data_IF_456282932993
#
_entry.id   IF_456282932993
#
_cell.length_a   1.000
_cell.length_b   1.000
_cell.length_c   1.000
_cell.angle_alpha   90.00
_cell.angle_beta   90.00
_cell.angle_gamma   90.00
#
_symmetry.space_group_name_H-M   'P 1'
#
loop_
_entity.id
_entity.type
_entity.pdbx_description
1 polymer ?
#
# COMPACT_ATOMS: atom_id res chain seq x y z
N UNK A 1 -27.84 -1.22 -56.31
CA UNK A 1 -26.63 -0.84 -55.46
C UNK A 1 -27.47 -0.07 -54.07
N UNK A 2 -28.46 -0.37 -53.76
CA UNK A 2 -28.68 0.38 -52.42
C UNK A 2 -28.74 -0.32 -51.59
N UNK A 3 -28.59 -2.18 -51.86
CA UNK A 3 -28.47 -2.95 -50.47
C UNK A 3 -27.28 -3.28 -50.23
N UNK A 4 -26.71 -3.10 -50.90
CA UNK A 4 -25.05 -3.02 -50.27
C UNK A 4 -24.55 -2.17 -49.26
N UNK A 5 -24.93 -0.97 -49.09
CA UNK A 5 -24.55 0.12 -48.78
C UNK A 5 -25.16 -0.18 -46.89
N UNK A 6 -26.31 -0.82 -47.27
CA UNK A 6 -26.66 -0.90 -45.44
C UNK A 6 -26.33 -1.96 -44.65
N UNK A 7 -25.35 -2.71 -45.98
CA UNK A 7 -24.57 -4.34 -44.92
C UNK A 7 -23.21 -3.10 -44.30
N UNK A 8 -22.64 -2.75 -45.03
CA UNK A 8 -21.29 -2.46 -44.83
C UNK A 8 -21.54 -1.08 -43.64
N UNK A 9 -22.95 -0.25 -43.36
CA UNK A 9 -23.49 0.69 -41.97
C UNK A 9 -23.17 -0.15 -40.78
N UNK A 10 -23.93 -1.85 -40.85
CA UNK A 10 -24.06 -2.55 -39.83
C UNK A 10 -22.86 -3.08 -39.35
N UNK A 11 -21.71 -3.81 -40.06
CA UNK A 11 -20.33 -4.04 -39.80
C UNK A 11 -19.52 -3.41 -39.22
N UNK A 12 -19.63 -1.53 -39.08
CA UNK A 12 -19.29 -0.84 -38.22
C UNK A 12 -19.79 -0.32 -37.43
N UNK A 13 -20.90 -0.73 -37.02
CA UNK A 13 -20.97 -0.46 -35.49
C UNK A 13 -20.70 -2.08 -34.38
N UNK A 14 -20.32 -3.13 -35.15
CA UNK A 14 -20.09 -4.38 -34.01
C UNK A 14 -18.37 -3.81 -33.69
N UNK A 15 -17.92 -3.25 -34.15
CA UNK A 15 -16.00 -2.31 -33.52
C UNK A 15 -15.95 -1.66 -32.58
N UNK A 16 -17.21 -1.51 -32.19
CA UNK A 16 -17.38 -1.02 -30.88
C UNK A 16 -17.02 -1.59 -29.39
N UNK A 17 -17.35 -2.94 -29.19
CA UNK A 17 -17.30 -3.40 -27.89
C UNK A 17 -16.33 -4.64 -27.86
N UNK A 18 -14.70 -4.32 -27.53
CA UNK A 18 -13.55 -5.56 -27.43
C UNK A 18 -14.21 -5.80 -25.89
N UNK A 19 -14.08 -7.15 -25.70
CA UNK A 19 -14.72 -7.44 -24.26
C UNK A 19 -13.17 -6.97 -23.75
N UNK A 20 -13.37 -6.91 -22.26
CA UNK A 20 -11.76 -6.59 -21.64
C UNK A 20 -11.19 -7.73 -21.53
N UNK A 21 -9.93 -7.59 -21.95
CA UNK A 21 -9.28 -9.11 -21.13
C UNK A 21 -8.82 -8.68 -19.86
N UNK A 22 -9.87 -10.09 -18.94
CA UNK A 22 -10.15 -9.94 -17.60
C UNK A 22 -8.33 -10.28 -17.21
N UNK A 23 -7.66 -11.54 -17.52
CA UNK A 23 -6.60 -11.46 -16.69
C UNK A 23 -5.71 -10.60 -17.11
N UNK A 24 -5.45 -9.79 -18.01
CA UNK A 24 -4.85 -8.91 -17.88
C UNK A 24 -5.00 -7.35 -17.39
N UNK A 25 -6.23 -7.34 -17.09
CA UNK A 25 -6.53 -6.34 -16.71
C UNK A 25 -6.52 -6.73 -14.65
N UNK A 26 -6.56 -7.36 -14.19
CA UNK A 26 -6.21 -8.37 -13.07
C UNK A 26 -4.56 -8.24 -12.64
N UNK A 27 -3.68 -8.07 -13.45
CA UNK A 27 -2.23 -8.55 -13.23
C UNK A 27 -1.90 -7.55 -12.77
N UNK A 28 -2.15 -6.12 -12.58
CA UNK A 28 -1.18 -4.71 -12.15
C UNK A 28 -2.02 -5.09 -10.82
N UNK A 29 -3.09 -5.19 -10.04
CA UNK A 29 -3.96 -4.91 -9.09
C UNK A 29 -3.33 -6.55 -8.65
N UNK A 30 -2.95 -7.47 -8.77
CA UNK A 30 -2.85 -8.65 -8.28
C UNK A 30 -1.42 -8.26 -7.85
N UNK A 31 -0.69 -7.77 -8.97
CA UNK A 31 1.12 -7.54 -8.62
C UNK A 31 1.52 -6.95 -7.36
N UNK A 32 0.36 -5.24 -7.60
CA UNK A 32 0.12 -4.14 -6.11
C UNK A 32 -0.10 -5.22 -4.88
N UNK A 33 -1.11 -5.40 -5.31
CA UNK A 33 -1.50 -6.29 -3.31
C UNK A 33 -0.63 -7.28 -2.81
N UNK A 34 0.33 -8.27 -3.75
CA UNK A 34 1.44 -8.96 -3.25
C UNK A 34 2.43 -7.72 -3.15
N UNK A 35 2.82 -6.99 -3.62
CA UNK A 35 4.09 -5.83 -2.95
C UNK A 35 3.54 -4.95 -2.09
N UNK A 36 2.65 -5.14 -1.67
CA UNK A 36 1.77 -4.14 -0.31
C UNK A 36 2.40 -5.43 0.77
N UNK A 37 1.51 -6.72 0.44
CA UNK A 37 1.87 -7.73 1.31
C UNK A 37 3.44 -7.87 1.13
N UNK A 38 4.40 -7.83 1.19
CA UNK A 38 5.45 -7.93 0.99
C UNK A 38 6.23 -6.45 1.46
N UNK A 39 5.57 -5.85 1.59
CA UNK A 39 6.01 -4.08 2.22
C UNK A 39 6.86 -3.79 1.53
N UNK A 40 6.65 -3.92 0.07
CA UNK A 40 7.51 -3.43 -1.05
C UNK A 40 7.06 -2.41 -2.10
N UNK A 41 7.02 -1.03 -1.23
CA UNK A 41 6.07 0.46 -1.87
C UNK A 41 6.83 0.74 -3.25
N UNK A 42 8.17 0.08 -3.75
CA UNK A 42 8.67 0.29 -4.90
C UNK A 42 8.46 -0.06 -5.92
N UNK A 43 8.14 -1.35 -5.66
CA UNK A 43 7.89 -2.73 -6.23
C UNK A 43 6.12 -2.29 -6.75
N UNK A 44 5.48 -1.91 -5.69
CA UNK A 44 3.76 -1.64 -5.81
C UNK A 44 3.63 -0.40 -6.66
N UNK A 45 4.22 0.68 -6.66
CA UNK A 45 4.82 1.73 -7.65
C UNK A 45 4.82 1.48 -9.04
N UNK A 46 5.39 0.40 -9.16
CA UNK A 46 5.54 -0.22 -10.64
C UNK A 46 4.30 -0.75 -11.41
N UNK A 47 3.18 -0.93 -10.42
CA UNK A 47 2.09 -1.36 -11.22
C UNK A 47 0.72 0.03 -11.30
N UNK A 48 1.22 0.79 -10.37
CA UNK A 48 0.43 2.42 -10.62
C UNK A 48 0.89 3.29 -12.46
N UNK A 49 -0.38 3.92 -12.45
CA UNK A 49 -0.21 5.22 -13.29
C UNK A 49 0.57 6.23 -13.18
N UNK A 50 1.42 7.23 -13.84
CA UNK A 50 1.65 8.56 -13.40
C UNK A 50 0.82 9.28 -12.67
N UNK A 51 -0.47 9.53 -13.63
CA UNK A 51 -1.12 9.82 -12.42
C UNK A 51 -2.45 9.20 -11.93
N UNK A 52 -1.84 8.21 -11.03
CA UNK A 52 -2.93 7.52 -9.86
C UNK A 52 -3.57 8.29 -8.49
N UNK A 53 -4.29 7.99 -8.61
CA UNK A 53 -5.38 8.54 -7.60
C UNK A 53 -5.52 7.57 -6.40
N UNK A 54 -5.76 8.00 -5.21
CA UNK A 54 -6.82 7.37 -3.94
C UNK A 54 -6.10 5.96 -3.53
N UNK A 55 -4.62 6.05 -3.69
CA UNK A 55 -3.55 4.94 -2.76
C UNK A 55 -4.13 5.24 -1.37
N UNK A 56 -4.17 6.39 -0.81
CA UNK A 56 -4.50 6.72 0.49
C UNK A 56 -5.85 6.07 1.13
N UNK A 57 -6.43 5.78 0.13
CA UNK A 57 -7.75 4.74 0.65
C UNK A 57 -6.93 3.40 1.42
N UNK A 58 -5.85 2.89 0.91
CA UNK A 58 -5.18 1.98 1.41
C UNK A 58 -3.87 1.96 2.54
N UNK A 59 -3.99 2.66 2.20
CA UNK A 59 -1.86 3.16 2.72
C UNK A 59 -2.20 4.71 3.23
N UNK A 60 -1.56 4.95 4.79
CA UNK A 60 -1.05 6.09 5.07
C UNK A 60 -0.35 6.99 4.34
N UNK A 61 -0.30 8.07 3.94
CA UNK A 61 0.41 8.88 3.57
C UNK A 61 1.88 9.26 5.12
N UNK A 62 2.51 8.16 5.27
CA UNK A 62 3.75 8.08 6.12
C UNK A 62 4.63 8.98 6.29
N UNK A 63 4.27 10.37 5.10
CA UNK A 63 5.79 11.26 4.64
C UNK A 63 6.13 12.06 5.91
N UNK A 64 4.54 12.58 6.48
CA UNK A 64 4.96 13.64 7.45
C UNK A 64 5.52 12.66 8.75
N UNK A 65 5.81 11.62 9.11
CA UNK A 65 6.08 10.71 9.80
C UNK A 65 7.62 10.60 9.81
N UNK A 66 7.67 10.07 8.23
CA UNK A 66 9.13 10.09 8.00
C UNK A 66 9.69 11.28 8.26
N UNK A 67 9.46 12.65 8.08
CA UNK A 67 9.83 13.42 7.53
C UNK A 67 10.21 14.15 9.01
N UNK A 68 9.24 13.79 10.42
CA UNK A 68 9.50 14.03 11.73
C UNK A 68 10.75 13.23 12.31
N UNK A 69 10.59 11.68 11.72
CA UNK A 69 12.22 11.13 12.12
C UNK A 69 13.15 11.42 11.46
N UNK A 70 13.24 12.15 10.44
CA UNK A 70 14.83 12.66 9.96
C UNK A 70 14.98 13.73 10.18
N UNK A 71 14.29 14.31 10.38
CA UNK A 71 14.97 15.81 10.96
C UNK A 71 15.10 15.49 12.64
N UNK A 72 14.63 14.73 13.39
CA UNK A 72 15.22 14.08 14.59
C UNK A 72 17.15 13.89 14.85
N UNK A 73 17.55 13.69 13.82
CA UNK A 73 18.25 13.20 13.35
C UNK A 73 19.46 12.11 14.43
N UNK A 74 18.27 11.02 14.52
CA UNK A 74 18.60 10.08 15.41
C UNK A 74 20.25 9.30 14.67
N UNK A 75 20.34 9.51 13.28
CA UNK A 75 21.55 8.55 12.63
C UNK A 75 20.85 7.24 11.88
N UNK A 76 22.07 7.14 11.17
CA UNK A 76 21.48 5.60 9.92
C UNK A 76 21.01 4.57 10.70
N UNK A 77 21.55 4.15 11.85
CA UNK A 77 21.19 3.19 12.63
C UNK A 77 19.49 2.34 13.07
N UNK A 78 19.27 4.35 13.30
CA UNK A 78 17.50 4.28 13.43
C UNK A 78 16.74 4.55 12.11
N UNK A 79 17.58 5.06 11.15
CA UNK A 79 16.60 5.27 10.06
C UNK A 79 16.38 4.02 9.03
N UNK A 80 17.38 3.05 9.30
CA UNK A 80 17.70 1.50 9.11
C UNK A 80 15.77 0.67 9.94
N UNK A 81 16.08 0.79 11.20
CA UNK A 81 14.72 0.57 12.39
C UNK A 81 13.27 1.23 11.77
N UNK A 82 13.45 2.44 10.80
CA UNK A 82 12.14 2.73 10.16
C UNK A 82 12.04 2.45 9.58
N UNK A 83 12.96 2.28 8.62
CA UNK A 83 12.52 1.56 7.28
C UNK A 83 12.16 0.05 7.29
N UNK A 84 12.77 -0.57 8.08
CA UNK A 84 12.45 -2.06 9.02
C UNK A 84 10.53 -2.20 8.76
N UNK A 85 10.42 -0.97 9.69
CA UNK A 85 9.18 -0.64 10.32
C UNK A 85 8.16 -0.13 9.43
N UNK A 86 8.14 0.30 8.47
CA UNK A 86 7.68 0.71 7.30
C UNK A 86 7.11 0.06 6.45
N UNK A 87 8.14 -1.17 6.15
CA UNK A 87 8.01 -2.31 5.52
C UNK A 87 6.56 -3.39 6.04
N UNK A 88 7.20 -3.65 7.39
CA UNK A 88 6.28 -4.25 8.18
C UNK A 88 4.94 -3.78 8.37
N UNK A 89 4.32 -2.42 8.79
CA UNK A 89 3.21 -1.80 8.53
C UNK A 89 2.36 -2.24 7.46
N UNK A 90 3.24 -1.42 6.37
CA UNK A 90 2.61 -1.73 4.98
C UNK A 90 2.23 -3.02 4.90
N UNK A 91 2.93 -4.24 5.04
CA UNK A 91 2.22 -5.17 5.22
C UNK A 91 0.84 -5.71 5.81
N UNK A 92 0.34 -4.89 6.99
CA UNK A 92 -0.32 -5.22 7.61
C UNK A 92 -2.11 -4.49 6.69
N UNK A 93 -1.19 -3.40 5.75
CA UNK A 93 -2.46 -3.16 5.21
C UNK A 93 -3.76 -3.93 4.34
N UNK A 94 -2.74 -5.26 4.03
CA UNK A 94 -3.12 -6.65 2.90
C UNK A 94 -2.69 -8.09 3.88
N UNK A 95 -3.62 -8.33 4.06
CA UNK A 95 -3.38 -9.84 5.01
C UNK A 95 -3.69 -10.94 4.00
N UNK A 96 -4.88 -10.37 3.88
CA UNK A 96 -5.25 -11.67 2.38
C UNK A 96 -6.20 -10.57 1.29
N UNK A 97 -6.56 -10.96 0.30
CA UNK A 97 -7.52 -10.37 -0.87
C UNK A 97 -7.91 -11.65 -1.86
N UNK A 98 -9.17 -11.16 -2.48
CA UNK A 98 -9.51 -11.83 -3.17
C UNK A 98 -10.40 -11.05 -4.75
N UNK A 99 -10.19 -11.39 -5.61
CA UNK A 99 -10.80 -10.38 -6.75
C UNK A 99 -11.82 -10.77 -7.14
N UNK A 100 -12.87 -10.27 -6.82
CA UNK A 100 -14.24 -10.62 -6.73
C UNK A 100 -14.99 -10.79 -8.24
N UNK A 101 -14.47 -9.64 -9.35
CA UNK A 101 -15.22 -9.30 -10.30
C UNK A 101 -14.40 -8.10 -10.97
N UNK A 102 -14.40 -8.72 -12.41
CA UNK A 102 -13.59 -7.75 -13.52
C UNK A 102 -15.00 -6.94 -14.66
N UNK A 103 -14.66 -5.73 -14.40
CA UNK A 103 -16.23 -5.06 -15.23
C UNK A 103 -14.89 -4.20 -16.42
N UNK A 104 -15.50 -3.78 -17.78
CA UNK A 104 -15.42 -2.61 -18.58
C UNK A 104 -14.67 -2.79 -19.80
N UNK A 105 -14.51 -2.11 -20.88
CA UNK A 105 -14.20 -1.86 -22.35
C UNK A 105 -13.07 -1.48 -22.97
N UNK A 106 -12.26 -2.20 -23.83
CA UNK A 106 -11.34 -1.97 -24.45
C UNK A 106 -10.11 -1.69 -23.48
N UNK A 107 -9.61 -0.54 -23.11
CA UNK A 107 -8.41 -0.33 -22.61
C UNK A 107 -8.72 0.10 -20.81
N UNK A 108 -10.32 -0.03 -20.71
CA UNK A 108 -10.48 0.42 -19.26
C UNK A 108 -11.14 -0.65 -18.30
N UNK A 109 -10.96 -1.18 -17.36
CA UNK A 109 -11.39 -1.77 -16.44
C UNK A 109 -11.71 -1.71 -15.51
N UNK A 110 -12.64 -1.88 -14.32
CA UNK A 110 -12.59 -1.77 -12.76
C UNK A 110 -12.08 -2.93 -12.34
N UNK A 111 -11.42 -3.55 -11.60
CA UNK A 111 -11.46 -4.95 -10.78
C UNK A 111 -11.84 -4.71 -9.66
N UNK A 112 -12.84 -5.14 -9.02
CA UNK A 112 -13.63 -4.79 -7.34
C UNK A 112 -12.73 -6.16 -7.06
N UNK A 113 -12.37 -5.79 -5.74
CA UNK A 113 -11.42 -6.72 -5.01
C UNK A 113 -11.53 -6.36 -2.99
N UNK A 114 -11.97 -7.77 -2.34
CA UNK A 114 -12.16 -7.93 -0.82
C UNK A 114 -11.15 -7.72 -0.65
N UNK A 115 -10.49 -7.29 0.56
CA UNK A 115 -9.22 -7.17 1.15
C UNK A 115 -9.37 -7.54 2.42
N UNK A 116 -8.81 -8.14 3.17
CA UNK A 116 -8.86 -7.95 4.87
C UNK A 116 -7.44 -7.28 5.00
N UNK A 117 -7.58 -6.65 6.13
CA UNK A 117 -6.09 -6.21 6.77
C UNK A 117 -6.63 -4.87 7.87
N UNK A 118 -5.36 -4.45 8.32
CA UNK A 118 -5.44 -3.62 9.18
C UNK A 118 -6.09 -2.21 8.68
N UNK A 119 -6.70 -1.36 9.12
CA UNK A 119 -7.03 -0.15 8.44
C UNK A 119 -5.88 1.26 8.89
N UNK A 120 -4.25 0.88 8.26
CA UNK A 120 -2.90 1.64 8.77
C UNK A 120 -3.26 3.06 8.03
N UNK A 121 -3.97 3.51 7.21
CA UNK A 121 -4.91 4.68 6.79
C UNK A 121 -5.76 5.88 8.12
N UNK A 122 -5.94 4.75 8.94
CA UNK A 122 -6.72 5.45 10.35
C UNK A 122 -6.14 5.40 11.67
N UNK A 123 -4.68 5.11 11.90
CA UNK A 123 -3.96 4.87 12.43
C UNK A 123 -3.78 6.73 13.29
N UNK A 124 -3.95 7.10 14.29
CA UNK A 124 -3.52 8.53 14.72
C UNK A 124 -2.09 8.13 15.64
N UNK A 125 -1.21 8.87 14.83
CA UNK A 125 0.18 8.23 15.07
C UNK A 125 0.80 9.52 17.22
N UNK A 126 -0.43 10.47 16.82
CA UNK A 126 -0.23 11.31 18.31
C UNK A 126 -0.47 10.35 19.18
N UNK A 127 -1.95 9.79 18.89
CA UNK A 127 -2.21 8.89 20.15
C UNK A 127 -1.47 7.44 20.77
N UNK A 128 -1.19 7.09 19.62
CA UNK A 128 0.35 6.10 19.78
C UNK A 128 1.46 6.24 20.41
N UNK A 129 2.26 7.30 19.77
CA UNK A 129 3.42 7.82 20.69
C UNK A 129 2.97 8.03 22.34
N UNK A 130 1.84 8.97 22.17
CA UNK A 130 1.52 9.26 23.82
C UNK A 130 1.45 7.77 24.62
N UNK A 131 0.73 6.64 24.18
CA UNK A 131 0.81 5.13 24.93
C UNK A 131 2.34 4.89 25.09
N UNK A 132 3.32 4.66 23.86
CA UNK A 132 4.52 4.71 23.89
C UNK A 132 5.58 4.85 24.72
N UNK A 133 5.31 6.40 24.86
CA UNK A 133 6.04 7.52 25.64
C UNK A 133 6.28 6.74 27.56
N UNK A 134 4.79 6.11 27.92
CA UNK A 134 4.61 5.95 29.44
C UNK A 134 5.42 4.29 29.13
N UNK A 135 5.64 3.70 28.66
CA UNK A 135 6.54 2.52 28.27
C UNK A 135 7.60 2.42 28.15
N UNK A 136 8.52 3.53 27.51
CA UNK A 136 9.40 3.95 26.57
C UNK A 136 10.53 3.77 27.74
N UNK A 137 10.09 4.98 28.62
CA UNK A 137 10.83 5.29 29.82
C UNK A 137 11.78 4.10 31.06
N UNK A 138 10.91 2.76 31.21
CA UNK A 138 10.98 1.35 31.82
C UNK A 138 12.27 0.81 30.81
N UNK A 139 11.93 0.68 29.38
CA UNK A 139 12.78 0.30 28.29
C UNK A 139 13.77 0.62 28.20
N UNK A 140 14.40 2.02 28.44
CA UNK A 140 15.42 2.53 27.94
C UNK A 140 15.85 2.19 29.62
N UNK A 141 15.71 2.26 30.61
CA UNK A 141 16.07 2.13 31.71
C UNK A 141 16.80 0.62 31.96
N UNK A 142 16.12 -0.39 31.61
CA UNK A 142 16.20 -1.49 31.06
C UNK A 142 17.47 -1.79 30.39
N UNK A 143 17.59 -1.06 29.55
CA UNK A 143 18.09 -1.07 28.22
C UNK A 143 20.05 -1.02 29.07
N UNK A 144 20.01 0.22 29.77
CA UNK A 144 20.83 0.52 30.48
C UNK A 144 21.32 -0.05 32.02
N UNK A 145 20.53 -1.02 32.11
CA UNK A 145 21.21 -1.98 32.97
C UNK A 145 21.57 -3.33 32.41
N UNK A 146 21.00 -3.41 31.07
CA UNK A 146 21.93 -4.81 30.72
C UNK A 146 22.72 -4.09 30.28
N UNK A 147 22.96 -3.00 29.19
CA UNK A 147 24.27 -3.00 29.02
C UNK A 147 25.09 -1.66 29.44
N UNK A 148 25.49 -1.72 30.39
CA UNK A 148 26.00 -0.50 31.34
C UNK A 148 27.47 0.03 30.75
N UNK A 149 27.99 -0.57 30.14
CA UNK A 149 29.82 -0.24 29.45
C UNK A 149 29.04 -0.39 28.01
N UNK A 150 27.79 -0.28 27.66
CA UNK A 150 27.60 0.18 26.33
C UNK A 150 28.05 1.40 25.93
N UNK A 151 28.75 2.05 24.96
CA UNK A 151 29.11 3.61 24.79
C UNK A 151 29.48 4.04 22.94
N UNK A 152 28.85 3.33 22.36
CA UNK A 152 28.60 3.34 21.42
C UNK A 152 27.01 4.02 20.71
N UNK A 153 27.54 5.49 20.63
CA UNK A 153 26.20 5.75 20.25
C UNK A 153 25.11 5.26 19.49
N UNK A 154 25.76 5.26 18.13
CA UNK A 154 25.20 4.72 16.90
C UNK A 154 24.38 3.38 16.76
N UNK A 155 24.80 2.60 18.40
CA UNK A 155 24.61 1.14 18.24
C UNK A 155 23.45 1.60 19.58
N UNK A 156 23.67 2.29 20.29
CA UNK A 156 22.35 2.79 21.54
C UNK A 156 21.27 3.29 20.84
N UNK A 157 21.78 4.07 19.89
CA UNK A 157 20.18 4.69 18.90
C UNK A 157 19.72 3.88 18.15
N UNK A 158 20.28 2.43 17.57
CA UNK A 158 19.68 1.72 16.90
C UNK A 158 18.80 0.76 17.50
N UNK A 159 19.49 0.63 19.05
CA UNK A 159 19.13 -0.32 19.25
C UNK A 159 17.59 -0.03 20.55
N UNK A 160 17.52 1.32 20.59
CA UNK A 160 16.48 1.96 21.12
C UNK A 160 15.53 2.24 20.22
N UNK A 161 15.89 2.45 19.08
CA UNK A 161 14.80 2.47 18.16
C UNK A 161 14.62 1.44 17.50
N UNK A 162 15.05 0.19 17.85
CA UNK A 162 14.29 -1.00 17.59
C UNK A 162 12.96 -1.17 18.43
N UNK A 163 13.43 -1.03 19.96
CA UNK A 163 12.36 -1.12 21.15
C UNK A 163 11.11 -0.01 20.46
N UNK A 164 11.26 1.07 19.99
CA UNK A 164 10.03 1.76 19.86
C UNK A 164 9.12 1.56 18.78
N UNK A 165 10.27 0.84 17.48
CA UNK A 165 9.16 0.70 16.36
C UNK A 165 8.67 -1.21 16.87
N UNK A 166 9.23 -1.68 17.52
CA UNK A 166 8.59 -3.08 17.62
C UNK A 166 7.33 -2.68 18.61
N UNK A 167 7.77 -1.45 19.53
CA UNK A 167 6.46 -1.37 20.42
C UNK A 167 5.32 -0.37 19.21
N UNK A 168 5.19 0.04 18.58
CA UNK A 168 4.21 0.24 17.10
C UNK A 168 3.64 -0.38 17.06
N UNK A 169 4.74 -1.40 16.26
CA UNK A 169 4.34 -2.51 15.11
C UNK A 169 3.11 -3.40 16.10
N UNK A 170 3.33 -3.84 17.28
CA UNK A 170 2.69 -4.61 18.15
C UNK A 170 1.60 -3.59 18.27
N UNK A 171 1.05 -2.83 18.41
CA UNK A 171 0.24 -2.21 18.79
C UNK A 171 -0.86 -1.67 17.14
N UNK A 172 -0.24 -1.76 16.49
CA UNK A 172 -0.74 -2.10 15.29
C UNK A 172 -0.96 -3.68 14.74
N UNK A 173 -0.27 -4.37 14.89
CA UNK A 173 -0.32 -5.61 14.69
C UNK A 173 -1.66 -6.57 15.73
N UNK A 174 -1.69 -5.62 17.24
CA UNK A 174 -2.82 -6.08 17.91
C UNK A 174 -4.29 -5.51 17.60
N UNK A 175 -4.14 -4.94 16.33
CA UNK A 175 -5.59 -4.34 16.03
C UNK A 175 -6.78 -5.43 15.18
N UNK A 176 -7.90 -5.55 15.24
CA UNK A 176 -9.05 -6.18 14.60
C UNK A 176 -8.62 -6.05 13.13
N UNK A 177 -8.50 -7.47 11.85
CA UNK A 177 -8.49 -6.72 11.15
C UNK A 177 -9.80 -6.64 10.13
N UNK A 178 -9.64 -5.63 9.30
CA UNK A 178 -11.29 -4.95 8.90
C UNK A 178 -11.40 -5.59 6.87
N UNK A 179 -12.46 -6.01 6.95
CA UNK A 179 -12.85 -6.47 5.84
C UNK A 179 -13.28 -5.17 4.99
N UNK A 180 -12.44 -4.65 3.95
CA UNK A 180 -12.82 -3.50 2.87
C UNK A 180 -12.86 -3.90 1.37
N UNK A 181 -13.88 -3.28 0.55
CA UNK A 181 -13.83 -3.65 -0.48
C UNK A 181 -13.75 -2.14 -1.60
N UNK A 182 -12.54 -2.36 -3.00
CA UNK A 182 -11.95 -1.48 -3.25
C UNK A 182 -12.18 -1.85 -4.81
N UNK A 183 -12.41 -1.21 -5.35
CA UNK A 183 -12.35 -0.86 -6.94
C UNK A 183 -11.28 -0.29 -7.42
N UNK A 184 -10.66 -1.26 -8.16
CA UNK A 184 -9.07 -0.49 -8.79
C UNK A 184 -9.69 -0.35 -10.29
N UNK A 185 -9.31 1.02 -10.47
CA UNK A 185 -9.80 1.42 -12.07
C UNK A 185 -8.47 1.16 -12.48
N UNK A 186 -8.25 0.34 -13.51
CA UNK A 186 -7.35 0.01 -14.79
C UNK A 186 -7.45 0.05 -16.18
N UNK A 187 -6.29 0.90 -16.12
CA UNK A 187 -5.80 1.45 -17.93
C UNK A 187 -4.63 1.18 -18.28
N UNK A 188 -5.12 0.54 -20.00
CA UNK A 188 -3.84 0.02 -20.47
C UNK A 188 -3.04 1.27 -20.84
N UNK A 189 -1.88 1.51 -20.70
CA UNK A 189 -1.21 2.26 -21.18
C UNK A 189 -1.22 2.28 -22.84
N UNK A 190 -0.94 3.74 -23.55
CA UNK A 190 -1.32 4.61 -24.68
C UNK A 190 -0.04 3.64 -25.40
N UNK A 191 -0.17 3.00 -26.61
CA UNK A 191 0.67 2.69 -27.44
C UNK A 191 1.30 1.09 -26.70
N UNK A 192 0.80 0.73 -25.66
CA UNK A 192 1.10 -0.76 -24.94
C UNK A 192 0.15 -1.91 -24.68
N UNK A 193 0.73 -2.68 -24.52
CA UNK A 193 -0.51 -3.86 -24.09
C UNK A 193 -0.16 -3.87 -22.58
N UNK A 194 0.35 -2.90 -21.66
CA UNK A 194 1.00 -2.96 -20.37
C UNK A 194 -0.72 -2.01 -19.40
N UNK A 195 -1.23 -3.09 -18.72
CA UNK A 195 -2.23 -2.09 -17.75
C UNK A 195 -1.73 -1.62 -16.29
N UNK A 196 -2.26 -0.40 -16.06
CA UNK A 196 -1.77 -0.17 -14.67
C UNK A 196 -2.89 0.36 -14.08
N UNK A 197 -2.80 0.52 -12.67
CA UNK A 197 -3.81 1.43 -11.76
C UNK A 197 -4.00 2.58 -12.29
N UNK A 198 -4.72 3.06 -12.53
CA UNK A 198 -4.95 4.46 -12.44
C UNK A 198 -5.93 5.19 -10.91
N UNK A 199 -6.62 4.60 -10.21
CA UNK A 199 -7.25 4.89 -8.85
C UNK A 199 -7.55 3.74 -8.57
N UNK A 200 -8.08 4.06 -6.95
CA UNK A 200 -8.49 3.19 -6.17
C UNK A 200 -9.24 4.11 -5.50
N UNK A 201 -10.69 3.57 -4.82
CA UNK A 201 -11.55 3.89 -5.09
C UNK A 201 -12.42 2.90 -3.81
N UNK A 202 -13.03 3.56 -2.49
CA UNK A 202 -14.18 2.48 -1.70
C UNK A 202 -15.31 1.78 -2.64
N UNK A 203 -15.64 0.48 -2.77
CA UNK A 203 -16.95 0.10 -2.90
C UNK A 203 -18.06 0.53 -2.54
N UNK A 204 -18.53 1.55 -3.06
CA UNK A 204 -19.96 1.60 -2.13
C UNK A 204 -21.05 0.37 -1.94
#
# INVERSE_FOLDING_TARGET
MKRIISLILGCLLLAGCQPVDEEAAKAPVTGFLNAIQEGDLEKAAQFESADMEGKDSLLEDTSEFDALLKDAGFGEAFDAQAAEFQKKETALAVQTYEIESVSGHGSTATVRTGITGIAVNELDPEAMMSDIEAGLTEDIRKYGEEHPEETDQDKILGDLGKLVFDRLYEQIAGRQPEDKVLNFKVVKEKDSDVWKIQSIEEAE
#
